data_IF_295978334087
#
_entry.id   IF_295978334087
#
_cell.length_a   1.000
_cell.length_b   1.000
_cell.length_c   1.000
_cell.angle_alpha   90.00
_cell.angle_beta   90.00
_cell.angle_gamma   90.00
#
_symmetry.space_group_name_H-M   'P 1'
#
loop_
_entity.id
_entity.type
_entity.pdbx_description
1 polymer ?
#
# COMPACT_ATOMS: atom_id res chain seq x y z
N UNK A 1 28.22 7.19 10.96
CA UNK A 1 27.14 6.27 11.26
C UNK A 1 25.95 6.96 11.91
N UNK A 2 24.88 7.28 10.77
CA UNK A 2 23.78 8.35 11.63
C UNK A 2 23.24 7.59 13.23
N UNK A 3 22.77 8.19 13.83
CA UNK A 3 21.75 7.81 14.81
C UNK A 3 20.53 7.61 14.37
N UNK A 4 19.69 6.75 15.41
CA UNK A 4 18.46 6.08 15.02
C UNK A 4 17.61 7.46 14.68
N UNK A 5 18.16 8.55 15.75
CA UNK A 5 17.40 9.47 16.05
C UNK A 5 17.26 10.60 14.41
N UNK A 6 18.86 10.68 13.93
CA UNK A 6 18.38 11.06 12.72
C UNK A 6 18.26 10.38 11.53
N UNK A 7 18.06 9.56 11.63
CA UNK A 7 17.36 8.81 10.31
C UNK A 7 15.88 8.57 10.65
N UNK A 8 15.17 8.49 11.83
CA UNK A 8 13.94 8.49 11.97
C UNK A 8 13.46 10.15 11.22
N UNK A 9 14.27 11.10 11.94
CA UNK A 9 13.72 12.32 11.55
C UNK A 9 14.14 12.73 10.46
N UNK A 10 14.67 12.34 9.34
CA UNK A 10 15.42 12.54 8.12
C UNK A 10 14.10 11.89 7.14
N UNK A 11 13.90 10.55 7.67
CA UNK A 11 12.79 10.16 7.13
C UNK A 11 11.38 10.32 7.15
N UNK A 12 10.84 11.11 8.41
CA UNK A 12 9.71 12.49 9.08
C UNK A 12 9.96 13.51 7.76
N UNK A 13 11.19 13.98 7.69
CA UNK A 13 11.25 15.01 6.34
C UNK A 13 10.94 14.91 5.16
N UNK A 14 11.46 13.46 4.65
CA UNK A 14 11.12 12.97 3.50
C UNK A 14 9.64 12.92 3.63
N UNK A 15 8.66 12.29 4.34
CA UNK A 15 7.65 11.98 4.15
C UNK A 15 6.91 13.63 3.97
N UNK A 16 6.81 14.44 4.53
CA UNK A 16 6.79 15.91 5.35
C UNK A 16 6.88 16.42 3.32
N UNK A 17 7.91 16.01 2.65
CA UNK A 17 8.03 17.12 1.51
C UNK A 17 7.53 16.01 0.73
N UNK A 18 6.85 15.22 0.87
CA UNK A 18 6.21 13.97 -0.47
C UNK A 18 5.08 14.50 -0.12
N UNK A 19 4.43 14.71 0.99
CA UNK A 19 2.94 15.33 1.64
C UNK A 19 2.39 16.75 1.15
N UNK A 20 3.74 17.08 0.69
CA UNK A 20 3.37 19.22 0.09
C UNK A 20 3.84 19.02 -1.75
N UNK A 21 4.55 17.63 -2.32
CA UNK A 21 3.61 17.18 -3.72
C UNK A 21 2.74 16.88 -4.13
N UNK A 22 2.15 15.62 -2.94
CA UNK A 22 1.16 15.28 -2.89
C UNK A 22 -0.27 16.78 -3.31
N UNK A 23 -0.33 17.27 -2.28
CA UNK A 23 -0.84 18.30 -2.36
C UNK A 23 -1.37 18.98 -3.69
N UNK A 24 0.14 19.32 -4.26
CA UNK A 24 0.04 20.36 -5.39
C UNK A 24 -0.15 19.25 -6.62
N UNK A 25 -0.32 17.99 -6.82
CA UNK A 25 -0.51 16.97 -7.55
C UNK A 25 0.83 16.29 -8.36
N UNK A 26 1.74 16.66 -7.38
CA UNK A 26 3.07 16.23 -8.11
C UNK A 26 3.44 14.67 -7.40
N UNK A 27 2.15 13.65 -7.94
CA UNK A 27 2.65 12.87 -7.77
C UNK A 27 3.86 11.72 -8.27
N UNK A 28 4.59 11.92 -8.81
CA UNK A 28 5.59 11.51 -9.29
C UNK A 28 6.87 11.94 -8.48
N UNK A 29 6.92 13.09 -8.19
CA UNK A 29 7.93 13.26 -7.35
C UNK A 29 7.67 13.21 -5.78
N UNK A 30 6.04 12.77 -5.28
CA UNK A 30 5.42 12.51 -4.10
C UNK A 30 6.03 10.99 -3.73
N UNK A 31 5.83 10.38 -4.67
CA UNK A 31 6.84 8.71 -5.10
C UNK A 31 8.05 8.67 -4.43
N UNK A 32 8.96 9.73 -5.38
CA UNK A 32 10.45 9.80 -5.21
C UNK A 32 10.54 9.77 -3.43
N UNK A 33 10.13 10.96 -2.89
CA UNK A 33 10.31 11.55 -2.15
C UNK A 33 9.69 10.18 -0.75
N UNK A 34 8.98 9.77 -1.03
CA UNK A 34 8.68 8.34 0.02
C UNK A 34 9.22 6.89 -0.12
N UNK A 35 10.27 6.62 -1.33
CA UNK A 35 11.08 6.02 -1.66
C UNK A 35 12.32 6.21 -1.05
N UNK A 36 12.49 7.85 -0.75
CA UNK A 36 13.47 8.04 -0.10
C UNK A 36 13.26 8.05 1.27
N UNK A 37 11.90 8.21 1.54
CA UNK A 37 11.78 8.20 3.21
C UNK A 37 11.80 7.00 3.36
N UNK A 38 11.59 5.45 2.93
CA UNK A 38 11.61 3.92 3.27
C UNK A 38 13.23 3.64 3.33
N UNK A 39 13.68 4.19 2.16
CA UNK A 39 15.41 4.01 2.16
C UNK A 39 16.28 4.05 3.56
N UNK A 40 15.69 5.47 4.02
CA UNK A 40 15.96 5.81 5.31
C UNK A 40 16.08 4.49 6.45
N UNK A 41 14.76 4.36 6.47
CA UNK A 41 13.30 3.35 7.35
C UNK A 41 14.65 1.43 7.23
N UNK A 42 15.44 1.43 5.88
CA UNK A 42 15.94 0.06 5.78
C UNK A 42 16.67 -0.61 6.24
N UNK A 43 17.86 0.71 7.28
CA UNK A 43 19.26 0.49 7.58
C UNK A 43 18.66 0.07 9.26
N UNK A 44 17.35 0.56 9.68
CA UNK A 44 16.80 0.13 10.72
C UNK A 44 16.43 -1.10 11.08
N UNK A 45 17.16 -1.54 11.97
CA UNK A 45 16.96 -3.44 12.37
C UNK A 45 16.42 -3.77 13.41
N UNK A 46 15.36 -4.71 13.58
CA UNK A 46 14.54 -5.11 14.97
C UNK A 46 15.59 -6.13 15.23
N UNK A 47 16.16 -5.72 16.72
CA UNK A 47 17.62 -6.55 17.46
C UNK A 47 16.78 -7.74 17.62
N UNK A 48 15.45 -8.18 17.75
CA UNK A 48 14.74 -9.41 17.59
C UNK A 48 14.50 -9.86 16.65
N UNK A 49 14.36 -9.24 15.51
CA UNK A 49 13.44 -9.36 13.82
C UNK A 49 14.17 -10.94 13.59
N UNK A 50 13.02 -11.69 13.92
CA UNK A 50 12.68 -12.97 12.36
C UNK A 50 13.11 -12.71 11.14
N UNK A 51 13.79 -12.26 10.45
CA UNK A 51 13.55 -12.00 8.83
C UNK A 51 12.06 -12.25 8.51
N UNK A 52 11.24 -11.49 7.87
CA UNK A 52 9.80 -12.18 7.31
C UNK A 52 10.75 -12.89 5.99
N UNK A 53 9.70 -14.18 5.78
CA UNK A 53 10.59 -14.86 4.22
C UNK A 53 10.77 -14.06 3.24
N UNK A 54 10.00 -12.70 2.97
CA UNK A 54 10.35 -11.76 2.00
C UNK A 54 12.11 -10.87 1.95
N UNK A 55 12.44 -10.93 3.33
CA UNK A 55 13.79 -10.27 3.68
C UNK A 55 14.90 -11.39 3.71
N UNK A 56 14.28 -12.72 4.09
CA UNK A 56 15.33 -13.82 4.51
C UNK A 56 15.25 -14.08 2.85
N UNK A 57 14.44 -14.25 1.73
CA UNK A 57 14.76 -14.11 0.14
C UNK A 57 15.37 -13.13 -0.46
N UNK A 58 15.15 -12.18 0.35
CA UNK A 58 16.14 -11.07 -0.68
C UNK A 58 17.59 -11.29 -0.26
N UNK A 59 17.79 -11.30 1.27
CA UNK A 59 18.94 -11.41 1.78
C UNK A 59 19.89 -12.77 0.87
N UNK A 60 19.28 -13.85 0.08
CA UNK A 60 20.02 -14.83 0.27
C UNK A 60 20.71 -14.85 -1.82
N UNK A 61 20.25 -13.63 -2.22
CA UNK A 61 20.41 -13.30 -3.74
C UNK A 61 21.70 -12.30 -4.05
N UNK A 62 22.38 -11.29 -2.48
CA UNK A 62 23.10 -10.93 -2.71
C UNK A 62 24.01 -10.92 -1.54
N UNK A 63 25.52 -11.44 -1.15
CA UNK A 63 26.41 -11.90 -0.40
C UNK A 63 26.96 -10.46 -0.08
N UNK A 64 26.61 -9.32 -0.92
CA UNK A 64 27.67 -8.16 -0.49
C UNK A 64 27.21 -6.92 0.00
N UNK A 65 26.38 -7.06 0.93
CA UNK A 65 25.66 -6.05 1.87
C UNK A 65 25.63 -6.14 3.59
N UNK A 66 26.88 -6.29 4.43
CA UNK A 66 27.20 -6.15 5.74
C UNK A 66 27.20 -4.82 5.35
N UNK A 67 27.18 -3.71 5.34
CA UNK A 67 27.02 -2.46 5.22
C UNK A 67 26.29 -1.62 6.52
N UNK A 68 26.56 -1.25 7.33
CA UNK A 68 25.52 -0.38 8.42
C UNK A 68 24.55 -0.38 9.11
N UNK A 69 24.03 -1.58 9.62
CA UNK A 69 22.81 -2.05 9.66
C UNK A 69 22.99 -1.37 11.28
N UNK A 70 22.09 -0.59 11.24
CA UNK A 70 21.61 0.21 13.06
C UNK A 70 20.88 -0.49 13.86
N UNK A 71 21.08 -0.89 14.90
CA UNK A 71 19.70 -1.53 15.92
C UNK A 71 19.27 -0.65 16.43
N UNK A 72 17.76 -1.21 15.91
CA UNK A 72 16.94 0.04 16.54
C UNK A 72 16.77 -0.45 18.04
N UNK A 73 16.33 0.78 18.71
CA UNK A 73 15.66 0.49 20.31
C UNK A 73 14.48 0.28 20.35
N UNK A 74 13.82 -0.78 21.15
CA UNK A 74 12.66 -1.89 21.11
C UNK A 74 11.54 -0.21 21.44
N UNK A 75 11.90 0.74 21.94
CA UNK A 75 10.70 2.10 22.05
C UNK A 75 10.71 3.02 20.69
N UNK A 76 11.50 2.66 20.24
CA UNK A 76 11.07 3.59 18.36
C UNK A 76 10.68 2.24 17.54
N UNK A 77 10.61 0.96 17.73
CA UNK A 77 9.65 -0.60 16.70
C UNK A 77 8.36 0.44 16.54
N UNK A 78 7.29 0.77 17.63
CA UNK A 78 5.95 1.05 16.94
C UNK A 78 6.48 2.16 16.66
N UNK A 79 6.61 3.16 16.48
CA UNK A 79 6.65 4.39 15.28
C UNK A 79 7.51 4.12 14.23
N UNK A 80 8.45 3.55 14.34
CA UNK A 80 8.93 3.33 12.68
C UNK A 80 7.84 2.51 11.84
N UNK A 81 7.43 1.30 12.79
CA UNK A 81 6.06 0.70 12.08
C UNK A 81 5.03 1.43 11.43
N UNK A 82 4.70 2.26 12.70
CA UNK A 82 3.64 3.24 11.98
C UNK A 82 4.09 4.18 10.77
N UNK A 83 4.89 4.37 10.95
CA UNK A 83 5.77 5.58 9.91
C UNK A 83 6.14 4.71 8.27
N UNK A 84 6.64 3.35 8.32
CA UNK A 84 6.35 2.64 7.41
C UNK A 84 5.11 2.65 6.66
N UNK A 85 4.24 2.43 7.73
CA UNK A 85 2.80 2.40 7.63
C UNK A 85 1.96 3.17 6.65
N UNK A 86 2.04 4.50 7.60
CA UNK A 86 1.75 5.52 6.87
C UNK A 86 2.58 6.25 5.42
N UNK A 87 3.42 5.84 5.21
CA UNK A 87 4.34 6.20 4.04
C UNK A 87 3.81 5.06 2.83
N UNK A 88 3.62 4.02 3.10
CA UNK A 88 3.15 3.03 2.15
C UNK A 88 1.59 2.99 1.95
N UNK A 89 0.84 3.50 3.02
CA UNK A 89 -0.57 3.97 2.49
C UNK A 89 -0.43 5.23 1.58
N UNK A 90 0.26 5.92 2.09
CA UNK A 90 0.18 7.61 0.97
C UNK A 90 0.89 6.92 -0.45
N UNK A 91 1.49 6.24 -0.80
CA UNK A 91 2.21 5.64 -2.18
C UNK A 91 1.12 4.78 -2.74
N UNK A 92 0.15 4.01 -1.81
CA UNK A 92 -0.94 3.91 -2.70
C UNK A 92 -1.46 4.91 -3.58
N UNK A 93 -1.87 5.46 -2.58
CA UNK A 93 -2.52 6.78 -2.80
C UNK A 93 -2.18 7.25 -4.26
N UNK A 94 -1.03 7.18 -4.01
CA UNK A 94 -0.40 8.42 -5.21
C UNK A 94 0.04 7.22 -6.35
N UNK A 95 -0.04 6.29 -6.19
CA UNK A 95 -0.07 5.38 -7.53
C UNK A 95 -1.42 5.16 -7.95
N UNK A 96 -2.25 4.71 -7.06
CA UNK A 96 -3.82 5.22 -7.34
C UNK A 96 -3.98 5.95 -8.73
N UNK A 97 -3.58 7.87 -8.22
CA UNK A 97 -3.99 8.73 -8.67
C UNK A 97 -3.07 8.85 -10.37
N UNK A 98 -1.45 8.19 -10.18
CA UNK A 98 -0.73 7.76 -11.53
C UNK A 98 -1.53 6.82 -12.41
N UNK A 99 -2.96 6.09 -11.75
CA UNK A 99 -3.14 5.11 -12.33
C UNK A 99 -1.95 3.57 -12.41
N UNK A 100 -1.58 3.75 -11.23
CA UNK A 100 -0.20 2.07 -11.26
C UNK A 100 -0.69 1.24 -10.67
N UNK A 101 -2.12 1.03 -10.58
CA UNK A 101 -2.70 0.50 -9.60
C UNK A 101 -2.25 -1.06 -8.94
N UNK A 102 -1.38 -1.97 -9.97
CA UNK A 102 -0.49 -2.56 -9.43
C UNK A 102 0.51 -2.61 -8.67
N UNK A 103 1.27 -1.52 -8.81
CA UNK A 103 2.04 -0.57 -7.51
C UNK A 103 1.18 -0.07 -6.17
N UNK A 104 0.27 0.34 -6.71
CA UNK A 104 -1.13 0.64 -5.57
C UNK A 104 -1.61 -0.69 -4.56
N UNK A 105 -2.08 -1.66 -5.14
CA UNK A 105 -2.08 -3.04 -4.51
C UNK A 105 -0.63 -3.23 -3.60
N UNK A 106 0.34 -3.32 -4.16
CA UNK A 106 1.36 -3.82 -3.55
C UNK A 106 1.49 -2.84 -2.20
N UNK A 107 1.62 -1.55 -2.16
CA UNK A 107 2.15 -0.54 -1.14
C UNK A 107 1.04 -0.42 0.10
N UNK A 108 -0.71 -0.73 -0.55
CA UNK A 108 -1.33 -1.04 0.21
C UNK A 108 -1.37 -2.07 1.02
N UNK A 109 -0.68 -3.53 0.48
CA UNK A 109 -0.83 -4.60 0.93
C UNK A 109 0.15 -4.51 1.96
N UNK A 110 0.94 -3.88 1.63
CA UNK A 110 2.74 -3.12 2.76
C UNK A 110 1.99 -2.51 3.96
N UNK A 111 1.11 -1.47 3.45
CA UNK A 111 0.62 -0.77 4.97
C UNK A 111 -0.19 -1.72 5.60
N UNK A 112 -1.14 -3.16 5.23
CA UNK A 112 -2.14 -3.89 5.77
C UNK A 112 -0.94 -5.24 6.29
N UNK A 113 0.01 -5.15 6.00
CA UNK A 113 0.93 -6.35 6.85
C UNK A 113 1.30 -5.75 8.14
N UNK A 114 1.66 -4.37 7.57
CA UNK A 114 2.40 -3.63 9.44
C UNK A 114 0.65 -3.66 9.97
N UNK A 115 0.12 -2.82 9.59
CA UNK A 115 -1.57 -2.82 10.73
C UNK A 115 -3.19 -2.37 9.51
N UNK A 116 -3.91 -3.86 9.89
CA UNK A 116 -4.84 -3.55 8.98
C UNK A 116 -5.66 -2.26 9.62
N UNK A 117 -5.94 -0.95 8.59
CA UNK A 117 -6.99 0.07 8.67
C UNK A 117 -7.71 -0.01 7.96
N UNK A 118 -9.20 0.56 7.87
CA UNK A 118 -9.93 1.22 6.99
C UNK A 118 -9.28 1.97 6.37
N UNK A 119 -8.56 2.55 6.06
CA UNK A 119 -8.24 3.57 5.28
C UNK A 119 -7.17 2.54 4.10
N UNK A 120 -6.43 1.31 4.34
CA UNK A 120 -5.41 0.61 4.14
C UNK A 120 -5.90 -0.34 2.71
N UNK A 121 -7.47 -0.54 3.48
CA UNK A 121 -8.14 -1.51 2.75
C UNK A 121 -8.96 -0.81 2.09
N UNK A 122 -9.47 0.29 1.79
CA UNK A 122 -10.15 1.02 1.07
C UNK A 122 -9.19 1.53 0.15
N UNK A 123 -7.73 1.64 0.29
CA UNK A 123 -6.97 1.80 -0.69
C UNK A 123 -6.59 0.77 -1.42
N UNK A 124 -6.65 -0.55 -1.46
CA UNK A 124 -6.31 -1.03 -1.95
C UNK A 124 -7.71 -1.59 -3.07
N UNK A 125 -8.70 -1.57 -2.45
CA UNK A 125 -9.61 -1.89 -3.16
C UNK A 125 -9.82 -0.68 -4.36
N UNK A 126 -9.89 0.40 -3.90
CA UNK A 126 -9.68 1.48 -5.05
C UNK A 126 -8.41 1.02 -5.97
N UNK A 127 -7.34 0.60 -5.68
CA UNK A 127 -6.26 0.43 -6.76
C UNK A 127 -7.07 -1.19 -7.34
N UNK A 128 -7.70 -2.61 -7.02
CA UNK A 128 -8.41 -3.33 -7.49
C UNK A 128 -9.19 -2.49 -8.42
N UNK A 129 -10.39 -1.66 -8.15
CA UNK A 129 -11.42 -1.29 -9.35
C UNK A 129 -10.92 -0.48 -10.41
N UNK A 130 -9.82 0.33 -10.55
CA UNK A 130 -8.69 0.54 -11.51
C UNK A 130 -7.92 -0.90 -12.42
N UNK A 131 -7.63 -1.87 -11.53
CA UNK A 131 -7.59 -3.03 -12.51
C UNK A 131 -8.83 -3.52 -13.36
N UNK A 132 -10.10 -3.50 -12.72
CA UNK A 132 -11.32 -3.99 -13.08
C UNK A 132 -11.53 -5.42 -12.18
N UNK A 133 -10.50 -5.79 -11.49
CA UNK A 133 -11.23 -6.55 -10.12
C UNK A 133 -12.06 -6.37 -9.09
N UNK A 134 -13.34 -6.33 -9.73
CA UNK A 134 -14.33 -5.73 -8.86
C UNK A 134 -14.49 -7.30 -7.83
N UNK A 135 -14.09 -8.15 -7.88
CA UNK A 135 -14.76 -9.37 -6.59
C UNK A 135 -13.32 -8.72 -5.96
N UNK A 136 -12.07 -8.46 -5.48
CA UNK A 136 -11.12 -8.64 -4.71
C UNK A 136 -11.37 -6.94 -3.79
N UNK A 137 -11.97 -6.02 -4.98
CA UNK A 137 -12.33 -4.56 -4.53
C UNK A 137 -13.28 -4.66 -3.50
N UNK A 138 -14.65 -5.85 -3.53
CA UNK A 138 -15.73 -5.92 -2.88
C UNK A 138 -15.02 -6.54 -1.22
N UNK A 139 -14.26 -7.65 -1.75
CA UNK A 139 -13.32 -8.53 -0.38
C UNK A 139 -12.94 -7.49 0.21
N UNK A 140 -12.02 -6.40 0.09
CA UNK A 140 -11.29 -5.35 0.90
C UNK A 140 -12.68 -4.00 1.19
N UNK A 141 -13.55 -3.67 1.07
CA UNK A 141 -14.80 -3.11 1.34
C UNK A 141 -14.62 -3.63 2.37
N UNK A 142 -15.14 -4.82 2.48
CA UNK A 142 -16.09 -5.77 3.14
C UNK A 142 -14.97 -5.50 4.42
N UNK A 143 -13.59 -5.82 4.65
CA UNK A 143 -12.71 -6.01 5.49
C UNK A 143 -12.82 -4.53 6.43
N UNK A 144 -13.10 -3.29 5.64
CA UNK A 144 -12.71 -2.06 5.95
C UNK A 144 -13.91 -1.52 6.75
N UNK A 145 -15.41 -2.43 6.04
CA UNK A 145 -16.47 -2.00 6.73
C UNK A 145 -16.81 -2.99 8.02
N UNK A 146 -16.22 -3.85 8.48
CA UNK A 146 -16.22 -5.05 9.39
C UNK A 146 -15.05 -3.67 10.51
N UNK A 147 -14.08 -3.60 10.37
CA UNK A 147 -13.12 -2.46 11.16
C UNK A 147 -14.03 -0.79 11.39
N UNK A 148 -14.51 -0.32 10.52
CA UNK A 148 -15.48 0.85 11.21
C UNK A 148 -16.98 0.74 10.16
N UNK A 149 -18.00 -0.16 11.13
CA UNK A 149 -18.82 -0.29 10.02
C UNK A 149 -19.89 0.79 9.95
N UNK A 150 -19.45 2.13 10.70
CA UNK A 150 -19.76 3.53 10.69
C UNK A 150 -19.69 4.40 9.27
N UNK A 151 -18.16 4.20 8.63
CA UNK A 151 -17.67 5.33 7.80
C UNK A 151 -18.72 4.91 6.55
N UNK A 152 -19.23 5.89 5.88
CA UNK A 152 -20.09 6.24 4.96
C UNK A 152 -19.36 6.02 3.48
N UNK A 153 -17.88 6.22 3.63
CA UNK A 153 -16.92 6.47 2.46
C UNK A 153 -17.18 4.80 1.86
N UNK A 154 -16.94 3.84 2.98
CA UNK A 154 -16.87 2.85 2.27
C UNK A 154 -18.11 1.93 1.74
N UNK A 155 -18.85 2.31 2.85
CA UNK A 155 -20.41 2.04 2.03
C UNK A 155 -20.66 2.49 0.71
N UNK A 156 -20.30 3.56 0.26
CA UNK A 156 -21.12 4.41 -0.61
C UNK A 156 -19.98 3.55 -1.93
N UNK A 157 -18.98 3.75 -1.79
CA UNK A 157 -18.45 2.60 -2.51
C UNK A 157 -17.94 0.91 -2.83
N UNK A 158 -18.18 0.74 -1.79
CA UNK A 158 -19.35 -0.74 -1.71
C UNK A 158 -20.23 -0.95 -2.76
N UNK A 159 -21.38 0.01 -2.61
CA UNK A 159 -22.65 -0.01 -3.54
C UNK A 159 -22.04 0.47 -5.01
N UNK A 160 -20.62 1.41 -5.20
CA UNK A 160 -20.21 1.52 -6.61
C UNK A 160 -19.73 0.34 -7.26
N UNK A 161 -19.14 0.13 -6.34
CA UNK A 161 -18.17 -1.24 -7.08
C UNK A 161 -19.32 -2.88 -7.59
N UNK A 162 -20.32 -2.57 -6.41
CA UNK A 162 -21.27 -3.81 -6.30
C UNK A 162 -22.13 -3.55 -8.12
N UNK A 163 -22.40 -2.41 -8.20
CA UNK A 163 -22.67 -1.78 -9.87
C UNK A 163 -21.71 -2.52 -10.75
N UNK A 164 -20.37 -1.70 -10.73
CA UNK A 164 -19.61 -2.32 -11.70
C UNK A 164 -19.78 -4.02 -12.20
N UNK A 165 -19.74 -4.39 -11.08
CA UNK A 165 -19.39 -5.98 -10.87
C UNK A 165 -20.56 -6.79 -11.65
N UNK A 166 -21.74 -6.13 -10.82
CA UNK A 166 -22.86 -6.71 -11.90
C UNK A 166 -23.14 -6.62 -13.18
N UNK A 167 -22.77 -5.64 -13.36
CA UNK A 167 -22.70 -4.86 -15.19
C UNK A 167 -21.47 -5.65 -16.02
N UNK A 168 -20.61 -5.71 -15.23
CA UNK A 168 -19.52 -6.90 -16.17
C UNK A 168 -20.26 -8.25 -16.38
N UNK A 169 -20.02 -9.05 -15.06
CA UNK A 169 -20.72 -10.46 -15.23
C UNK A 169 -21.87 -10.41 -15.78
N UNK A 170 -22.86 -9.45 -16.23
CA UNK A 170 -24.04 -9.12 -17.48
C UNK A 170 -23.48 -8.95 -18.78
N UNK A 171 -22.36 -8.34 -18.80
CA UNK A 171 -21.68 -7.61 -20.31
C UNK A 171 -20.84 -9.23 -20.70
N UNK A 172 -20.08 -10.07 -19.73
CA UNK A 172 -19.83 -11.28 -20.00
C UNK A 172 -20.32 -12.41 -20.59
N UNK A 173 -21.55 -12.24 -19.97
CA UNK A 173 -22.82 -13.31 -20.25
C UNK A 173 -23.44 -12.93 -21.76
N UNK A 174 -23.53 -11.99 -21.87
CA UNK A 174 -23.69 -11.51 -23.68
C UNK A 174 -23.24 -11.49 -24.20
N UNK A 175 -21.87 -11.68 -23.75
CA UNK A 175 -20.73 -12.03 -24.60
C UNK A 175 -20.63 -13.44 -24.81
N UNK A 176 -20.54 -14.08 -24.52
CA UNK A 176 -20.47 -15.87 -24.18
C UNK A 176 -21.90 -16.32 -25.05
N UNK A 177 -23.04 -15.43 -24.62
CA UNK A 177 -24.05 -16.47 -25.50
C UNK A 177 -24.46 -15.89 -26.94
N UNK A 178 -23.28 -14.60 -27.14
CA UNK A 178 -23.12 -14.23 -28.94
C UNK A 178 -21.86 -15.44 -29.18
N UNK A 179 -21.24 -15.88 -28.85
CA UNK A 179 -20.08 -16.72 -29.59
C UNK A 179 -20.34 -17.96 -29.43
N UNK A 180 -21.31 -18.36 -28.62
CA UNK A 180 -22.14 -20.02 -28.85
C UNK A 180 -23.46 -20.05 -29.75
N UNK A 181 -24.14 -18.52 -29.67
CA UNK A 181 -25.31 -18.85 -30.35
C UNK A 181 -25.29 -18.74 -32.33
N UNK A 182 -23.81 -19.21 -32.70
CA UNK A 182 -23.59 -18.59 -34.24
C UNK A 182 -23.61 -19.64 -34.79
N UNK A 183 -24.34 -20.73 -35.73
CA UNK A 183 -24.58 -21.73 -36.19
C UNK A 183 -23.19 -21.73 -37.41
#
# INVERSE_FOLDING_TARGET
MDSVDSIIETSKAYKADANEYFKTGNYKKALFKYHLALNQLRVLRDPKGQKSEAEAMASMVSPSGEGDAVPTRPEDLADIKELKRTIHLNMANCYCKEEKFKKGVEAATRSIELQPTVKAYYRRAVAWIGRGDYDAAVSDLKEAASLDPTDRSVKAEMDVVERKRKAEVARQRKQLAGMFGRP
#
